data_IF_145113212351
#
_entry.id   IF_145113212351
#
_cell.length_a   1.000
_cell.length_b   1.000
_cell.length_c   1.000
_cell.angle_alpha   90.00
_cell.angle_beta   90.00
_cell.angle_gamma   90.00
#
_symmetry.space_group_name_H-M   'P 1'
#
loop_
_entity.id
_entity.type
_entity.pdbx_description
1 polymer ?
#
# COMPACT_ATOMS: atom_id res chain seq x y z
N UNK A 1 -23.34 -13.79 1.57
CA UNK A 1 -22.69 -14.46 0.67
C UNK A 1 -21.83 -13.06 -0.48
N UNK A 2 -22.54 -12.09 -1.07
CA UNK A 2 -21.93 -11.12 -2.48
C UNK A 2 -21.44 -10.45 -1.87
N UNK A 3 -21.68 -9.75 -0.44
CA UNK A 3 -20.16 -8.66 0.42
C UNK A 3 -19.42 -9.63 0.61
N UNK A 4 -19.59 -10.74 1.15
CA UNK A 4 -18.29 -11.55 1.72
C UNK A 4 -17.45 -12.03 0.67
N UNK A 5 -18.08 -12.04 -0.42
CA UNK A 5 -17.16 -12.90 -1.85
C UNK A 5 -16.57 -11.60 -2.68
N UNK A 6 -16.87 -10.32 -2.55
CA UNK A 6 -16.79 -9.14 -2.74
C UNK A 6 -15.80 -8.75 -2.08
N UNK A 7 -15.57 -9.05 -0.65
CA UNK A 7 -14.64 -8.48 0.05
C UNK A 7 -13.23 -9.66 -0.16
N UNK A 8 -13.52 -10.89 0.00
CA UNK A 8 -12.61 -11.80 -0.75
C UNK A 8 -11.76 -11.70 -2.01
N UNK A 9 -12.12 -11.51 -2.74
CA UNK A 9 -11.75 -11.12 -4.02
C UNK A 9 -10.82 -9.65 -3.91
N UNK A 10 -11.50 -8.60 -3.54
CA UNK A 10 -10.36 -7.48 -2.99
C UNK A 10 -9.03 -7.91 -1.99
N UNK A 11 -9.50 -8.38 -1.50
CA UNK A 11 -8.71 -9.05 -0.47
C UNK A 11 -7.50 -10.09 -1.56
N UNK A 12 -7.95 -10.80 -1.83
CA UNK A 12 -6.76 -11.57 -2.82
C UNK A 12 -6.16 -10.66 -3.74
N UNK A 13 -6.79 -9.75 -4.48
CA UNK A 13 -6.17 -8.57 -5.49
C UNK A 13 -5.17 -7.71 -5.04
N UNK A 14 -5.17 -7.35 -3.32
CA UNK A 14 -4.21 -6.73 -2.19
C UNK A 14 -3.17 -7.71 -2.22
N UNK A 15 -3.69 -9.47 -1.57
CA UNK A 15 -2.25 -9.81 -0.61
C UNK A 15 -1.64 -10.78 -1.88
N UNK A 16 -2.23 -10.69 -3.26
CA UNK A 16 -1.07 -11.95 -4.19
C UNK A 16 0.05 -10.88 -4.47
N UNK A 17 -0.13 -9.69 -4.67
CA UNK A 17 1.34 -8.87 -5.40
C UNK A 17 2.36 -8.71 -4.25
N UNK A 18 1.88 -8.42 -3.15
CA UNK A 18 2.28 -8.05 -2.22
C UNK A 18 2.97 -9.43 -1.39
N UNK A 19 2.56 -10.45 -1.53
CA UNK A 19 3.63 -12.13 -1.26
C UNK A 19 3.88 -12.31 -2.42
N UNK A 20 3.88 -11.97 -3.77
CA UNK A 20 5.04 -12.03 -4.69
C UNK A 20 6.26 -11.39 -4.43
N UNK A 21 5.67 -9.50 -4.07
CA UNK A 21 7.02 -8.87 -3.55
C UNK A 21 7.78 -9.22 -2.15
N UNK A 22 6.69 -9.73 -0.98
CA UNK A 22 7.66 -10.44 -0.26
C UNK A 22 8.60 -11.65 -0.62
N UNK A 23 7.77 -12.40 -1.43
CA UNK A 23 8.92 -13.71 -1.60
C UNK A 23 9.96 -13.39 -2.82
N UNK A 24 9.94 -12.10 -3.31
CA UNK A 24 11.09 -11.25 -4.28
C UNK A 24 12.22 -10.69 -3.35
N UNK A 25 11.16 -10.03 -2.02
CA UNK A 25 12.14 -9.50 -2.00
C UNK A 25 13.34 -10.53 -0.63
N UNK A 26 12.67 -11.46 -0.42
CA UNK A 26 13.91 -12.09 0.50
C UNK A 26 14.64 -13.00 -0.07
N UNK A 27 14.40 -13.61 -1.67
CA UNK A 27 15.13 -14.06 -2.26
C UNK A 27 16.50 -12.87 -3.00
N UNK A 28 16.11 -11.70 -3.12
CA UNK A 28 16.70 -10.33 -3.41
C UNK A 28 17.82 -9.79 -2.27
N UNK A 29 17.09 -10.21 -0.82
CA UNK A 29 18.08 -9.78 0.33
C UNK A 29 19.03 -11.03 0.28
N UNK A 30 18.91 -12.18 0.78
CA UNK A 30 19.68 -13.04 0.46
C UNK A 30 20.62 -13.30 -0.76
N UNK A 31 20.64 -13.27 -1.78
CA UNK A 31 21.76 -12.88 -2.78
C UNK A 31 22.32 -11.65 -2.83
N UNK A 32 21.75 -10.60 -1.90
CA UNK A 32 22.74 -9.42 -1.75
C UNK A 32 23.23 -9.14 -0.83
N UNK A 33 23.08 -10.07 0.61
CA UNK A 33 24.10 -10.23 1.86
C UNK A 33 25.42 -10.18 1.76
N UNK A 34 25.83 -11.49 0.52
CA UNK A 34 27.66 -11.16 -0.16
C UNK A 34 27.82 -10.58 -0.35
N UNK A 35 27.01 -9.25 -0.89
CA UNK A 35 27.38 -7.94 -2.02
C UNK A 35 28.12 -6.80 -1.09
N UNK A 36 28.90 -6.08 -1.78
CA UNK A 36 29.27 -4.75 -1.41
C UNK A 36 28.58 -3.92 -1.00
N UNK A 37 27.13 -3.81 -1.77
CA UNK A 37 26.41 -2.71 -1.29
C UNK A 37 25.22 -3.89 -1.00
N UNK A 38 24.43 -4.30 0.29
CA UNK A 38 23.56 -4.88 1.06
C UNK A 38 22.35 -3.88 1.18
N UNK A 39 22.27 -2.80 0.47
CA UNK A 39 20.96 -1.99 1.11
C UNK A 39 20.38 -1.33 0.03
N UNK A 40 21.25 -1.43 -1.43
CA UNK A 40 20.55 -1.44 -2.88
C UNK A 40 19.00 -1.93 -3.07
N UNK A 41 19.51 -3.09 -2.59
CA UNK A 41 18.10 -4.30 -2.94
C UNK A 41 17.36 -4.07 -2.23
N UNK A 42 17.14 -3.19 -1.09
CA UNK A 42 16.15 -2.48 0.00
C UNK A 42 15.62 -1.70 -0.81
N UNK A 43 16.55 -0.40 -1.64
CA UNK A 43 15.90 0.97 -1.69
C UNK A 43 14.92 0.46 -3.10
N UNK A 44 15.78 -0.67 -4.09
CA UNK A 44 14.60 -0.76 -5.22
C UNK A 44 13.17 -1.76 -4.87
N UNK A 45 13.28 -2.52 -3.77
CA UNK A 45 12.07 -3.40 -3.47
C UNK A 45 11.03 -2.29 -2.96
N UNK A 46 11.62 -1.63 -2.22
CA UNK A 46 10.82 -0.34 -1.83
C UNK A 46 9.78 0.75 -3.02
N UNK A 47 10.80 0.79 -3.76
CA UNK A 47 10.13 1.89 -5.51
C UNK A 47 9.54 1.03 -5.73
N UNK A 48 9.69 -0.64 -5.83
CA UNK A 48 8.15 -1.60 -6.50
C UNK A 48 7.38 -1.43 -5.73
N UNK A 49 7.32 -1.63 -4.23
CA UNK A 49 6.29 -1.54 -3.00
C UNK A 49 5.36 -0.33 -3.77
N UNK A 50 6.33 0.76 -3.69
CA UNK A 50 5.45 2.19 -3.80
C UNK A 50 4.58 2.36 -5.00
N UNK A 51 5.19 1.51 -5.98
CA UNK A 51 4.25 1.57 -7.39
C UNK A 51 3.24 0.44 -7.50
N UNK A 52 3.73 -0.95 -6.94
CA UNK A 52 2.28 -2.03 -6.55
C UNK A 52 1.39 -0.87 -5.68
N UNK A 53 1.28 -0.17 -4.76
CA UNK A 53 0.89 0.30 -4.00
C UNK A 53 -0.31 1.32 -4.33
N UNK A 54 0.37 2.04 -5.45
CA UNK A 54 -0.16 3.62 -6.09
C UNK A 54 -0.92 3.10 -7.25
N UNK A 55 -0.76 1.45 -8.01
CA UNK A 55 -1.75 0.90 -9.23
C UNK A 55 -2.93 0.55 -8.54
N UNK A 56 -2.83 -0.23 -7.08
CA UNK A 56 -3.74 -0.72 -6.26
C UNK A 56 -4.91 0.59 -5.83
N UNK A 57 -3.84 1.44 -5.40
CA UNK A 57 -4.90 2.44 -4.75
C UNK A 57 -5.60 3.25 -5.87
N UNK A 58 -5.16 3.30 -6.95
CA UNK A 58 -5.63 4.26 -8.19
C UNK A 58 -6.78 3.19 -9.02
N UNK A 59 -6.35 1.66 -8.97
CA UNK A 59 -7.77 0.72 -9.20
C UNK A 59 -8.97 0.70 -8.33
N UNK A 60 -8.49 0.92 -6.89
CA UNK A 60 -9.51 0.77 -5.90
C UNK A 60 -10.70 2.06 -5.34
N UNK A 61 -9.91 3.19 -6.07
CA UNK A 61 -10.29 4.91 -6.28
C UNK A 61 -10.94 4.91 -7.41
N UNK A 62 -10.77 3.86 -8.21
CA UNK A 62 -11.87 3.70 -9.54
C UNK A 62 -13.02 3.05 -9.78
N UNK A 63 -12.45 1.57 -8.82
CA UNK A 63 -13.90 1.10 -8.54
C UNK A 63 -14.91 1.41 -7.50
N UNK A 64 -14.29 2.36 -6.39
CA UNK A 64 -15.10 3.29 -5.40
C UNK A 64 -15.70 4.91 -6.38
N UNK A 65 -15.11 5.21 -7.23
CA UNK A 65 -15.71 5.96 -8.27
C UNK A 65 -17.00 5.82 -8.59
N UNK A 66 -16.86 4.32 -9.62
CA UNK A 66 -18.00 3.68 -10.49
C UNK A 66 -18.73 3.17 -9.91
N UNK A 67 -18.48 2.76 -8.65
CA UNK A 67 -19.93 1.71 -8.21
C UNK A 67 -20.60 2.93 -7.24
N UNK A 68 -19.87 4.28 -6.62
CA UNK A 68 -21.13 4.95 -5.98
C UNK A 68 -21.61 6.00 -7.30
N UNK A 69 -21.62 5.75 -8.39
CA UNK A 69 -22.28 6.36 -9.50
C UNK A 69 -22.94 5.57 -9.77
N UNK A 70 -22.83 4.14 -9.75
CA UNK A 70 -24.38 3.41 -9.86
C UNK A 70 -24.89 3.17 -8.84
N UNK A 71 -24.91 3.76 -7.68
CA UNK A 71 -25.60 3.99 -6.20
C UNK A 71 -25.19 2.43 -6.12
N UNK A 72 -24.35 1.54 -6.23
CA UNK A 72 -23.91 0.55 -5.19
C UNK A 72 -23.39 0.80 -3.88
N UNK A 73 -23.56 1.85 -2.97
CA UNK A 73 -23.00 2.11 -1.82
C UNK A 73 -22.38 1.04 -0.90
N UNK A 74 -23.26 0.39 -1.03
CA UNK A 74 -23.45 -1.55 0.32
C UNK A 74 -21.67 -1.86 -0.11
N UNK A 75 -21.58 -2.18 -1.39
CA UNK A 75 -20.15 -2.67 -2.03
C UNK A 75 -19.04 -1.41 -2.24
N UNK A 76 -19.75 -0.52 -2.47
CA UNK A 76 -18.40 0.86 -2.58
C UNK A 76 -18.08 0.62 -1.05
N UNK A 77 -18.19 0.73 -0.39
CA UNK A 77 -18.35 0.43 1.29
C UNK A 77 -17.20 -0.50 1.48
N UNK A 78 -17.14 -1.39 0.68
CA UNK A 78 -16.27 -2.26 1.27
C UNK A 78 -14.25 -1.76 0.83
N UNK A 79 -14.69 -1.20 -0.17
CA UNK A 79 -13.08 -0.78 -0.79
C UNK A 79 -12.30 0.37 0.66
N UNK A 80 -12.94 1.30 1.55
CA UNK A 80 -12.66 2.02 2.69
C UNK A 80 -11.20 1.16 2.86
N UNK A 81 -11.65 0.18 3.64
CA UNK A 81 -10.91 -0.65 4.32
C UNK A 81 -9.72 -1.10 3.77
N UNK A 82 -9.43 -1.29 2.28
CA UNK A 82 -8.64 -1.35 1.67
C UNK A 82 -7.83 0.22 1.08
N UNK A 83 -8.77 1.05 1.37
CA UNK A 83 -7.98 2.47 0.64
C UNK A 83 -7.43 3.17 1.99
N UNK A 84 -7.47 3.16 3.03
CA UNK A 84 -7.02 3.54 4.26
C UNK A 84 -5.89 3.27 4.80
N UNK A 85 -5.05 2.26 4.54
CA UNK A 85 -3.65 2.21 4.53
C UNK A 85 -2.85 2.71 3.46
N UNK A 86 -3.63 2.59 2.30
CA UNK A 86 -3.00 3.24 0.85
C UNK A 86 -2.75 4.57 1.00
N UNK A 87 -3.19 5.63 1.33
CA UNK A 87 -3.53 6.83 1.60
C UNK A 87 -3.21 7.26 2.89
N UNK A 88 -2.62 6.34 4.30
CA UNK A 88 -1.84 6.96 4.89
C UNK A 88 -0.22 6.49 4.28
N UNK A 89 -0.15 5.56 3.46
CA UNK A 89 1.26 4.85 3.73
C UNK A 89 1.90 6.32 2.57
N UNK A 90 0.82 6.79 1.23
CA UNK A 90 1.00 7.89 0.73
C UNK A 90 0.99 9.06 0.88
N UNK A 91 0.71 9.46 2.03
CA UNK A 91 0.61 10.66 3.09
C UNK A 91 1.77 10.96 4.01
N UNK A 92 2.07 9.38 4.24
CA UNK A 92 3.61 9.26 4.98
C UNK A 92 4.74 9.58 4.03
N UNK A 93 4.91 9.05 3.06
CA UNK A 93 6.17 8.87 2.24
C UNK A 93 5.72 10.58 1.63
N UNK A 94 4.51 11.30 1.33
CA UNK A 94 4.91 12.70 0.79
C UNK A 94 5.49 13.36 2.23
N UNK A 95 4.80 13.01 3.41
CA UNK A 95 5.40 14.08 4.34
C UNK A 95 7.18 13.82 4.84
N UNK A 96 7.18 12.81 4.64
CA UNK A 96 9.01 12.38 5.03
C UNK A 96 9.77 13.27 3.37
N UNK A 97 8.86 13.81 2.42
CA UNK A 97 9.50 14.16 1.08
C UNK A 97 9.31 15.78 1.44
N UNK A 98 8.15 16.35 2.09
CA UNK A 98 8.16 17.94 2.69
C UNK A 98 8.54 18.05 3.83
N UNK A 99 8.58 19.28 4.37
CA UNK A 99 8.68 19.63 5.35
C UNK A 99 8.25 19.00 7.17
N UNK A 100 8.58 19.16 8.12
CA UNK A 100 8.30 18.42 9.34
C UNK A 100 6.79 18.89 9.91
N UNK A 101 6.46 19.93 9.19
CA UNK A 101 5.33 21.04 10.13
C UNK A 101 4.32 20.56 10.22
N UNK A 102 3.69 20.96 11.04
CA UNK A 102 2.17 20.56 11.61
C UNK A 102 1.70 18.97 11.37
N UNK A 103 1.11 18.73 10.63
CA UNK A 103 0.53 17.32 10.24
C UNK A 103 1.46 16.55 9.80
N UNK A 104 2.52 16.56 9.22
CA UNK A 104 3.11 15.61 8.90
C UNK A 104 4.61 15.34 9.93
N UNK A 105 4.72 16.30 10.59
CA UNK A 105 4.99 15.90 12.17
C UNK A 105 4.60 14.61 12.87
N UNK A 106 3.55 15.29 13.55
CA UNK A 106 2.30 14.44 14.07
C UNK A 106 2.18 12.98 13.76
N UNK A 107 2.14 12.67 12.03
CA UNK A 107 1.78 11.93 11.49
C UNK A 107 3.34 11.33 11.50
N UNK A 108 4.31 11.56 11.04
CA UNK A 108 5.57 11.24 10.80
C UNK A 108 5.78 10.55 12.73
N UNK A 109 5.67 11.13 13.86
CA UNK A 109 6.09 10.51 14.95
C UNK A 109 4.82 9.84 15.75
N UNK A 110 3.35 9.64 14.84
CA UNK A 110 2.78 8.54 15.43
C UNK A 110 3.22 7.39 14.65
N UNK A 111 3.68 7.54 13.75
CA UNK A 111 4.05 5.89 12.61
C UNK A 111 5.60 5.63 13.63
N UNK A 112 6.20 6.57 13.61
CA UNK A 112 7.72 5.69 14.40
C UNK A 112 7.41 5.39 15.65
N UNK A 113 6.65 5.98 16.68
CA UNK A 113 6.35 5.52 17.61
C UNK A 113 5.51 3.78 18.19
N UNK A 114 4.78 3.57 16.81
CA UNK A 114 4.61 1.95 16.39
C UNK A 114 5.49 1.15 15.82
N UNK A 115 6.61 1.73 15.48
CA UNK A 115 7.89 0.72 15.27
C UNK A 115 8.88 0.24 16.42
#
# INVERSE_FOLDING_TARGET
MKLLKAFLLRLMIVAIPLLVLYCYAQIAFKANREKEHPTDAGLGIVVLLAFILIILFVGFLVDLLVRLSRKEYKIALINIPFLIPFVVFIVYIGCLMASRECFCGWLIDTIDWMR
#
